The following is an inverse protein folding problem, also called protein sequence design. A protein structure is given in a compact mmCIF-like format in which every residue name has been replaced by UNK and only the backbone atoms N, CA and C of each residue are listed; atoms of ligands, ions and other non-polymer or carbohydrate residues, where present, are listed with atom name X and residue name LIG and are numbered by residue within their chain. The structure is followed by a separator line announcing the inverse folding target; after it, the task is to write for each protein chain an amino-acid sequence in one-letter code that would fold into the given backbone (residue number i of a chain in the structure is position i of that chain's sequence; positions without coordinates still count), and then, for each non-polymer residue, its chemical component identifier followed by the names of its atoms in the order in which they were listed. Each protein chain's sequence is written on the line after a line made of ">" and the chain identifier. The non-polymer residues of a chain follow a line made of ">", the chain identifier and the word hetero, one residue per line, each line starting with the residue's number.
data_IF_318080604775
#
_entry.id   IF_318080604775
#
_cell.length_a   1.000
_cell.length_b   1.000
_cell.length_c   1.000
_cell.angle_alpha   90.00
_cell.angle_beta   90.00
_cell.angle_gamma   90.00
#
_symmetry.space_group_name_H-M   'P 1'
#
loop_
_entity.id
_entity.type
_entity.pdbx_description
1 polymer ?
#
# COMPACT_ATOMS: atom_id res chain seq x y z
N UNK A 1 9.74 11.79 16.48
CA UNK A 1 9.31 11.01 14.91
C UNK A 1 8.00 10.57 15.43
N UNK A 2 7.17 11.26 13.83
CA UNK A 2 5.58 10.16 14.16
C UNK A 2 5.89 8.56 13.52
N UNK A 3 4.66 7.83 13.88
CA UNK A 3 4.86 6.59 13.72
C UNK A 3 3.86 6.72 12.28
N UNK A 4 3.93 5.76 11.48
CA UNK A 4 3.32 4.98 10.59
C UNK A 4 3.01 3.70 10.74
N UNK A 5 2.08 3.10 10.03
CA UNK A 5 1.94 1.29 9.54
C UNK A 5 2.08 1.56 8.91
N UNK A 6 3.02 0.36 8.13
CA UNK A 6 2.72 -0.31 6.79
C UNK A 6 2.05 -1.87 6.96
N UNK A 7 0.78 -2.38 6.91
CA UNK A 7 0.55 -3.51 6.73
C UNK A 7 1.03 -4.25 5.06
N UNK A 8 2.15 -5.23 5.51
CA UNK A 8 2.40 -5.72 3.91
C UNK A 8 1.92 -6.87 3.46
N UNK A 9 1.52 -7.51 2.51
CA UNK A 9 0.25 -8.95 1.89
C UNK A 9 0.84 -9.16 0.64
N UNK A 10 0.19 -10.07 0.38
CA UNK A 10 0.13 -10.39 -1.90
C UNK A 10 -1.09 -10.95 -1.74
N UNK A 11 -1.46 -11.09 -3.12
CA UNK A 11 -2.68 -11.24 -3.36
C UNK A 11 -2.71 -12.05 -4.81
N UNK A 12 -3.24 -13.18 -5.27
CA UNK A 12 -3.39 -13.70 -6.69
C UNK A 12 -3.56 -13.20 -7.95
N UNK A 13 -3.00 -13.54 -8.58
CA UNK A 13 -3.36 -12.39 -10.18
C UNK A 13 -4.54 -12.86 -10.92
N UNK A 14 -5.17 -13.78 -9.84
CA UNK A 14 -6.58 -14.00 -10.32
C UNK A 14 -7.40 -14.82 -9.00
N UNK A 15 -8.97 -14.40 -9.03
CA UNK A 15 -9.61 -14.63 -8.34
C UNK A 15 -11.28 -15.08 -8.91
N UNK A 16 -11.82 -16.29 -8.76
CA UNK A 16 -13.18 -16.94 -9.28
C UNK A 16 -13.09 -16.37 -10.75
N UNK A 17 -11.78 -16.83 -11.32
CA UNK A 17 -11.66 -16.18 -12.86
C UNK A 17 -11.41 -15.62 -13.66
N UNK A 18 -11.44 -14.04 -12.71
CA UNK A 18 -11.32 -12.90 -12.90
C UNK A 18 -10.26 -12.55 -13.04
N UNK A 19 -9.68 -11.58 -13.84
CA UNK A 19 -8.04 -11.43 -13.67
C UNK A 19 -7.85 -10.21 -12.52
N UNK A 20 -6.94 -9.62 -12.23
CA UNK A 20 -6.94 -8.94 -11.28
C UNK A 20 -5.51 -7.42 -11.73
N UNK A 21 -5.67 -6.68 -12.55
CA UNK A 21 -4.70 -6.46 -13.57
C UNK A 21 -3.90 -5.95 -12.65
N UNK A 22 -4.22 -5.01 -11.30
CA UNK A 22 -2.71 -4.65 -10.50
C UNK A 22 -1.65 -5.02 -10.45
N UNK A 23 -0.49 -4.85 -10.26
CA UNK A 23 0.81 -5.15 -9.81
C UNK A 23 0.35 -5.15 -8.03
N UNK A 24 0.58 -3.73 -7.43
CA UNK A 24 0.21 -2.82 -6.04
C UNK A 24 -0.78 -3.10 -6.08
N UNK A 25 -1.32 -2.85 -4.93
CA UNK A 25 -2.90 -2.33 -4.17
C UNK A 25 -2.55 -1.67 -2.84
N UNK A 26 -2.98 -0.55 -3.19
CA UNK A 26 -3.16 0.24 -1.85
C UNK A 26 -3.83 0.53 -1.29
N UNK A 27 -4.47 0.13 -0.22
CA UNK A 27 -5.93 -0.01 0.69
C UNK A 27 -5.78 0.80 1.70
N UNK A 28 -6.81 1.64 2.33
CA UNK A 28 -6.73 2.51 3.28
C UNK A 28 -8.39 2.80 3.71
N UNK A 29 -8.79 2.80 5.17
CA UNK A 29 -10.01 3.08 5.40
C UNK A 29 -9.94 4.49 4.86
N UNK A 30 -10.18 5.45 6.60
CA UNK A 30 -10.95 6.80 6.29
C UNK A 30 -9.85 7.49 5.81
N UNK A 31 -8.75 7.41 6.45
CA UNK A 31 -7.25 8.31 6.19
C UNK A 31 -6.61 8.01 4.82
N UNK A 32 -6.72 8.55 3.57
CA UNK A 32 -5.92 8.29 2.37
C UNK A 32 -5.04 9.36 2.18
N UNK A 33 -4.15 10.19 3.02
CA UNK A 33 -3.22 11.02 3.26
C UNK A 33 -1.61 10.19 2.39
N UNK A 34 -0.99 9.02 3.24
CA UNK A 34 -0.67 8.24 3.00
C UNK A 34 -0.70 7.01 1.62
N UNK A 35 -1.65 6.50 1.41
CA UNK A 35 -2.15 5.94 0.25
C UNK A 35 -1.90 7.03 -0.91
N UNK A 36 -2.26 8.40 -1.16
CA UNK A 36 -2.11 9.23 -1.60
C UNK A 36 -0.50 9.70 -2.19
N UNK A 37 -0.21 9.44 -1.46
CA UNK A 37 1.47 10.12 -1.02
C UNK A 37 2.10 8.80 -1.70
N UNK A 38 1.53 7.28 -2.10
CA UNK A 38 2.09 6.64 -2.35
C UNK A 38 1.84 6.52 -3.94
N UNK A 39 0.64 6.45 -4.12
CA UNK A 39 0.26 6.84 -5.38
C UNK A 39 0.47 7.81 -6.49
N UNK A 40 0.66 9.07 -5.89
CA UNK A 40 1.84 9.83 -6.77
C UNK A 40 3.49 9.27 -6.95
N UNK A 41 3.92 8.71 -5.51
CA UNK A 41 5.11 8.15 -5.91
C UNK A 41 5.51 6.95 -6.59
N UNK A 42 4.67 5.77 -6.74
CA UNK A 42 3.74 5.36 -7.59
C UNK A 42 4.39 5.04 -9.00
N UNK A 43 3.78 6.41 -9.37
CA UNK A 43 3.68 7.35 -11.10
C UNK A 43 5.25 6.95 -11.64
N UNK A 44 6.68 6.96 -10.86
CA UNK A 44 7.20 7.02 -11.31
C UNK A 44 8.15 5.35 -11.90
N UNK A 45 7.35 4.19 -11.48
CA UNK A 45 7.25 3.15 -11.78
C UNK A 45 6.23 2.70 -13.13
N UNK A 46 6.06 3.63 -13.82
CA UNK A 46 5.22 3.30 -15.60
C UNK A 46 5.14 1.18 -15.87
N UNK A 47 5.37 0.49 -15.03
CA UNK A 47 5.67 -0.74 -15.41
C UNK A 47 4.15 -1.18 -14.57
N UNK A 48 4.47 -1.07 -13.27
CA UNK A 48 3.32 -1.02 -12.36
C UNK A 48 2.25 -0.25 -12.84
N UNK A 49 0.74 -1.50 -12.88
CA UNK A 49 -0.10 -0.91 -12.46
C UNK A 49 -0.92 -0.45 -10.87
N UNK A 50 -1.07 0.45 -10.42
CA UNK A 50 -1.18 0.79 -9.09
C UNK A 50 -3.21 0.51 -8.89
N UNK A 51 -3.33 0.05 -8.06
CA UNK A 51 -4.72 0.10 -7.58
C UNK A 51 -5.34 0.93 -6.46
N UNK A 52 -5.68 2.18 -6.36
CA UNK A 52 -6.67 2.72 -5.62
C UNK A 52 -7.55 2.08 -4.51
N UNK A 53 -7.02 1.66 -3.45
CA UNK A 53 -8.08 1.32 -2.76
C UNK A 53 -8.85 -0.68 -3.51
N UNK A 54 -7.90 -1.20 -4.10
CA UNK A 54 -8.21 -2.52 -4.62
C UNK A 54 -7.14 -3.42 -4.28
N UNK A 55 -7.06 -4.46 -4.89
CA UNK A 55 -8.38 -5.23 -4.82
C UNK A 55 -9.37 -5.61 -3.81
N UNK A 56 -8.86 -4.96 -2.29
CA UNK A 56 -10.40 -5.16 -1.58
C UNK A 56 -10.14 -3.48 -0.96
N UNK A 57 -11.54 -3.57 0.08
CA UNK A 57 -11.66 -2.51 0.62
C UNK A 57 -11.18 -2.47 2.02
N UNK A 58 -10.57 -1.67 2.68
CA UNK A 58 -10.05 -1.61 4.06
C UNK A 58 -11.57 -0.89 5.01
N UNK A 59 -12.10 -2.18 5.66
CA UNK A 59 -12.89 -1.25 7.06
C UNK A 59 -12.85 -2.16 8.30
N UNK A 60 -13.39 -1.37 8.90
CA UNK A 60 -13.84 -2.50 10.48
C UNK A 60 -13.96 -3.69 10.45
N UNK A 61 -14.87 -3.94 9.33
CA UNK A 61 -15.01 -5.84 8.90
C UNK A 61 -14.65 -6.52 8.42
N UNK A 62 -13.41 -5.91 7.57
CA UNK A 62 -12.71 -6.77 6.32
C UNK A 62 -11.36 -6.33 7.02
N UNK A 63 -10.50 -5.47 7.83
CA UNK A 63 -9.34 -5.43 7.64
C UNK A 63 -9.55 -5.02 9.35
N UNK A 64 -8.41 -5.60 10.16
CA UNK A 64 -7.54 -5.28 11.59
C UNK A 64 -6.77 -4.64 11.30
N UNK A 65 -5.68 -4.70 10.67
CA UNK A 65 -4.37 -4.28 11.05
C UNK A 65 -4.43 -2.41 10.73
N UNK A 66 -4.89 -1.73 9.80
CA UNK A 66 -5.06 -0.40 9.28
C UNK A 66 -5.94 0.02 10.91
N UNK A 67 -7.51 -0.39 10.55
CA UNK A 67 -8.50 0.37 11.71
C UNK A 67 -7.20 0.16 13.71
N UNK A 68 -6.98 -0.60 13.60
CA UNK A 68 -6.65 -1.18 15.17
C UNK A 68 -5.13 -0.53 15.24
N UNK A 69 -4.39 -0.66 14.09
CA UNK A 69 -2.93 -0.12 14.97
C UNK A 69 -2.50 1.55 13.83
N UNK A 70 -3.41 2.28 13.12
CA UNK A 70 -3.30 3.03 12.47
C UNK A 70 -4.15 3.82 13.10
N UNK A 71 -5.20 4.03 12.38
CA UNK A 71 -6.87 5.01 12.56
C UNK A 71 -7.26 4.98 14.09
N UNK A 72 -7.37 4.30 14.78
CA UNK A 72 -7.59 4.19 15.96
C UNK A 72 -6.30 5.33 16.69
N UNK A 73 -5.25 4.73 17.27
CA UNK A 73 -4.85 5.51 17.60
C UNK A 73 -3.83 6.77 16.90
N UNK A 74 -4.71 7.24 15.90
CA UNK A 74 -4.24 8.52 15.38
C UNK A 74 -3.17 8.92 14.63
N UNK A 75 -2.67 7.85 13.60
CA UNK A 75 -1.65 7.36 12.87
C UNK A 75 -1.67 7.24 11.49
N UNK A 76 -0.79 7.48 10.78
CA UNK A 76 -0.87 7.20 8.87
C UNK A 76 -1.03 5.82 9.20
N UNK A 77 -1.63 5.07 8.08
CA UNK A 77 -1.88 3.63 7.71
C UNK A 77 -1.67 3.20 6.45
N UNK A 78 -1.30 2.22 5.80
CA UNK A 78 -1.79 1.70 4.94
C UNK A 78 -1.08 -0.05 4.52
N UNK A 79 -2.38 -0.43 4.02
CA UNK A 79 -2.38 -1.91 3.76
C UNK A 79 -1.86 -2.20 1.98
N UNK A 80 -0.54 -2.71 1.95
CA UNK A 80 0.18 -3.06 0.59
C UNK A 80 0.19 -3.83 0.68
N UNK A 81 -0.74 -4.25 -1.10
CA UNK A 81 -0.67 -5.66 -1.07
C UNK A 81 0.14 -5.94 -2.54
N UNK A 82 0.71 -6.54 -2.93
CA UNK A 82 1.41 -7.21 -4.21
C UNK A 82 1.06 -8.34 -4.67
N UNK A 83 0.86 -8.37 -6.07
CA UNK A 83 0.80 -9.49 -6.74
C UNK A 83 1.38 -10.68 -6.75
N UNK A 84 1.09 -11.82 -6.79
CA UNK A 84 1.82 -12.52 -6.03
C UNK A 84 2.78 -13.39 -7.07
N UNK A 85 2.84 -13.73 -8.39
CA UNK A 85 3.61 -13.28 -9.50
C UNK A 85 4.58 -12.88 -9.67
N UNK A 86 4.84 -11.43 -8.96
CA UNK A 86 6.02 -10.72 -8.59
C UNK A 86 7.03 -11.37 -7.47
N UNK A 87 6.83 -11.98 -7.08
CA UNK A 87 7.23 -12.42 -5.51
C UNK A 87 7.23 -13.92 -5.78
N UNK A 88 6.84 -14.60 -6.31
CA UNK A 88 7.06 -16.12 -6.23
C UNK A 88 8.52 -16.29 -6.04
N UNK A 89 9.59 -15.97 -6.54
CA UNK A 89 10.83 -16.28 -5.88
C UNK A 89 11.46 -15.00 -5.73
N UNK A 90 12.95 -15.79 -4.89
CA UNK A 90 13.91 -14.35 -4.26
C UNK A 90 13.85 -13.36 -4.94
N UNK A 91 14.52 -13.14 -6.51
CA UNK A 91 14.59 -12.37 -7.24
C UNK A 91 13.88 -11.45 -7.17
N UNK A 92 12.45 -11.60 -8.03
CA UNK A 92 11.19 -10.85 -7.88
C UNK A 92 10.92 -10.23 -6.31
N UNK A 93 10.57 -11.17 -5.13
CA UNK A 93 10.63 -10.53 -4.02
C UNK A 93 11.72 -9.46 -3.60
N UNK A 94 12.64 -9.26 -3.66
CA UNK A 94 14.30 -8.66 -3.60
C UNK A 94 13.42 -7.12 -4.47
N UNK A 95 13.41 -7.41 -6.38
CA UNK A 95 13.17 -6.63 -7.09
C UNK A 95 11.50 -5.45 -6.48
N UNK A 96 10.45 -6.25 -5.91
CA UNK A 96 9.36 -5.38 -5.32
C UNK A 96 9.66 -4.77 -4.28
N UNK A 97 10.52 -5.50 -3.07
CA UNK A 97 11.15 -4.70 -1.80
C UNK A 97 12.11 -3.27 -2.39
N UNK A 98 13.27 -3.27 -3.65
CA UNK A 98 13.76 -2.15 -4.24
C UNK A 98 12.46 -1.22 -4.52
N UNK A 99 11.51 -1.52 -5.18
CA UNK A 99 10.83 -0.78 -5.73
C UNK A 99 9.89 -0.09 -4.55
N UNK A 100 9.51 -1.03 -3.68
CA UNK A 100 8.36 -0.40 -2.21
C UNK A 100 9.50 0.38 -1.19
N UNK A 101 10.70 -0.03 -1.56
CA UNK A 101 11.54 1.06 -0.61
C UNK A 101 11.78 2.25 -1.13
N UNK A 102 12.33 2.10 -2.02
CA UNK A 102 12.16 3.76 -3.10
C UNK A 102 10.97 4.15 -3.17
N UNK A 103 9.83 3.73 -3.51
CA UNK A 103 8.77 4.30 -3.46
C UNK A 103 8.00 5.03 -2.21
N UNK A 104 8.35 4.28 -0.76
CA UNK A 104 8.19 4.46 0.40
C UNK A 104 8.34 5.70 0.62
N UNK A 105 10.12 5.84 0.55
CA UNK A 105 10.93 6.96 1.14
C UNK A 105 10.34 8.12 0.57
N UNK A 106 10.09 8.41 -1.41
CA UNK A 106 9.52 9.18 -1.80
C UNK A 106 8.27 9.36 -1.67
N UNK A 107 7.38 8.69 -0.81
CA UNK A 107 6.57 9.21 -0.34
C UNK A 107 6.27 9.80 0.52
N UNK A 108 6.90 9.59 2.02
CA UNK A 108 7.09 10.27 3.05
C UNK A 108 7.85 11.61 3.05
N UNK A 109 8.70 11.84 2.13
CA UNK A 109 9.32 13.25 1.71
C UNK A 109 8.24 13.94 1.06
N UNK A 110 7.11 13.61 0.49
CA UNK A 110 5.70 14.29 0.32
C UNK A 110 4.56 14.56 1.26
N UNK A 111 4.64 14.05 2.54
CA UNK A 111 3.87 14.33 3.25
C UNK A 111 4.29 15.48 4.31
N UNK A 112 3.55 16.64 4.51
CA UNK A 112 3.78 17.57 5.41
C UNK A 112 4.00 17.27 6.41
N UNK A 113 4.66 18.23 7.50
CA UNK A 113 4.36 17.88 8.76
C UNK A 113 3.09 17.87 9.38
N UNK A 114 2.35 18.60 8.57
CA UNK A 114 0.64 18.76 8.89
C UNK A 114 0.09 17.24 8.73
N UNK A 115 0.64 16.90 7.59
CA UNK A 115 -0.04 15.49 7.37
C UNK A 115 0.14 14.23 8.86
N UNK A 116 1.37 14.96 9.68
CA UNK A 116 1.20 14.24 10.55
C UNK A 116 0.67 14.14 12.07
N UNK A 117 0.31 15.09 11.89
CA UNK A 117 -1.07 15.73 12.33
C UNK A 117 -2.55 15.51 12.79
N UNK A 118 -2.99 14.89 13.42
CA UNK A 118 -4.44 14.91 13.76
C UNK A 118 -5.46 16.07 13.93
#
# INVERSE_FOLDING_TARGET
>A
AATIVLSVHSFTPSLYGQPRPWHVGLMYGQDRRLAAAFLDAFSSERDLVVGDNEPYHVTDASDYGVPVYAERPGRLGLLLEIRQDLIGNPEGARRMAEIVAKVGLSALDRLSPNDQSL
#
